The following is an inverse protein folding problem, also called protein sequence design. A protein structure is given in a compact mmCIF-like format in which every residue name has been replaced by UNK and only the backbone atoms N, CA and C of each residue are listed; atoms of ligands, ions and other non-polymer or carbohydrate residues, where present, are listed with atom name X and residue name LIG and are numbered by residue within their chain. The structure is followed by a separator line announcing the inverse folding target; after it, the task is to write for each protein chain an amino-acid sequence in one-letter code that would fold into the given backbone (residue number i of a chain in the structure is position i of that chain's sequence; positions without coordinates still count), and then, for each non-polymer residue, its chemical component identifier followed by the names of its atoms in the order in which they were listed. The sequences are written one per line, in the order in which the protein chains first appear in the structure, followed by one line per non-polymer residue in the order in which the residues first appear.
data_IF_172383263016
#
_entry.id   IF_172383263016
#
_cell.length_a   1.000
_cell.length_b   1.000
_cell.length_c   1.000
_cell.angle_alpha   90.00
_cell.angle_beta   90.00
_cell.angle_gamma   90.00
#
_symmetry.space_group_name_H-M   'P 1'
#
loop_
_entity.id
_entity.type
_entity.pdbx_description
1 polymer ?
#
# COMPACT_ATOMS: atom_id res chain seq x y z
N UNK A 1 25.86 -67.49 33.34
CA UNK A 1 26.35 -65.81 33.64
C UNK A 1 26.43 -64.60 32.37
N UNK A 2 27.26 -65.33 31.15
CA UNK A 2 27.16 -64.46 29.68
C UNK A 2 26.55 -63.99 29.42
N UNK A 3 25.56 -64.89 28.94
CA UNK A 3 24.15 -64.72 28.50
C UNK A 3 23.27 -63.12 28.45
N UNK A 4 23.23 -63.55 30.66
CA UNK A 4 22.41 -62.57 30.95
C UNK A 4 23.15 -60.98 31.00
N UNK A 5 24.34 -61.21 31.15
CA UNK A 5 25.17 -59.96 30.93
C UNK A 5 24.96 -59.04 29.58
N UNK A 6 25.01 -59.68 28.81
CA UNK A 6 25.38 -59.42 27.06
C UNK A 6 23.46 -58.84 26.41
N UNK A 7 22.48 -59.58 27.67
CA UNK A 7 21.16 -59.36 27.65
C UNK A 7 20.81 -58.42 27.99
N UNK A 8 21.73 -57.69 29.54
CA UNK A 8 21.37 -56.50 30.04
C UNK A 8 22.07 -55.31 29.51
N UNK A 9 23.50 -55.34 28.80
CA UNK A 9 24.30 -54.68 28.18
C UNK A 9 23.12 -54.13 26.45
N UNK A 10 22.62 -55.12 25.66
CA UNK A 10 21.79 -55.06 24.88
C UNK A 10 20.43 -54.48 25.17
N UNK A 11 19.92 -54.71 26.36
CA UNK A 11 18.73 -54.23 26.88
C UNK A 11 18.54 -52.59 26.82
N UNK A 12 20.07 -52.34 27.66
CA UNK A 12 20.40 -51.02 28.25
C UNK A 12 20.85 -49.89 27.16
N UNK A 13 21.58 -50.61 26.23
CA UNK A 13 21.82 -50.30 25.15
C UNK A 13 20.58 -49.34 24.19
N UNK A 14 20.03 -50.63 24.04
CA UNK A 14 18.45 -50.18 23.10
C UNK A 14 17.85 -49.23 23.84
N UNK A 15 17.31 -49.37 25.41
CA UNK A 15 16.75 -47.90 26.17
C UNK A 15 17.37 -46.77 25.74
N UNK A 16 19.04 -46.69 26.23
CA UNK A 16 19.89 -45.40 25.45
C UNK A 16 19.27 -45.10 23.91
N UNK A 17 19.64 -45.75 23.59
CA UNK A 17 19.45 -45.49 21.70
C UNK A 17 17.69 -45.34 21.28
N UNK A 18 16.86 -45.77 21.61
CA UNK A 18 15.24 -45.48 21.77
C UNK A 18 15.05 -44.33 22.40
N UNK A 19 15.46 -43.84 23.66
CA UNK A 19 15.16 -42.53 24.60
C UNK A 19 16.75 -41.65 23.80
N UNK A 20 17.62 -41.50 22.91
CA UNK A 20 17.91 -40.46 22.32
C UNK A 20 17.46 -40.27 20.43
N UNK A 21 16.79 -41.14 20.05
CA UNK A 21 15.62 -41.46 18.77
C UNK A 21 14.92 -40.35 19.15
N UNK A 22 13.73 -40.67 20.30
CA UNK A 22 12.50 -40.28 21.12
C UNK A 22 12.87 -38.53 20.71
N UNK A 23 14.22 -38.11 21.78
CA UNK A 23 14.42 -36.91 21.82
C UNK A 23 14.86 -36.05 20.77
N UNK A 24 15.18 -36.64 19.97
CA UNK A 24 15.65 -35.88 18.80
C UNK A 24 14.37 -35.86 17.86
N UNK A 25 13.64 -36.83 17.72
CA UNK A 25 12.10 -37.01 17.00
C UNK A 25 11.36 -35.90 17.48
N UNK A 26 11.20 -35.70 19.02
CA UNK A 26 10.36 -34.25 19.65
C UNK A 26 10.89 -32.96 19.21
N UNK A 27 12.51 -32.94 19.35
CA UNK A 27 12.54 -31.75 18.94
C UNK A 27 12.69 -31.25 17.49
N UNK A 28 12.81 -32.14 16.66
CA UNK A 28 13.05 -31.59 15.20
C UNK A 28 11.48 -31.94 14.68
N UNK A 29 10.52 -32.98 15.23
CA UNK A 29 8.88 -33.11 14.81
C UNK A 29 7.91 -32.27 15.55
N UNK A 30 8.18 -31.85 16.53
CA UNK A 30 7.29 -31.03 17.27
C UNK A 30 7.67 -29.62 17.97
N UNK A 31 8.88 -29.27 17.71
CA UNK A 31 9.19 -28.08 17.87
C UNK A 31 9.98 -27.10 16.75
N UNK A 32 10.50 -27.98 15.77
CA UNK A 32 11.45 -27.46 14.73
C UNK A 32 10.49 -27.23 13.81
N UNK A 33 10.19 -28.71 13.17
CA UNK A 33 9.10 -28.40 12.23
C UNK A 33 8.26 -27.51 12.23
N UNK A 34 7.36 -27.22 12.57
CA UNK A 34 6.43 -26.31 12.88
C UNK A 34 6.90 -24.70 12.89
N UNK A 35 8.39 -24.25 13.43
CA UNK A 35 8.86 -23.39 13.56
C UNK A 35 9.31 -22.93 11.87
N UNK A 36 9.73 -24.17 11.06
CA UNK A 36 9.97 -24.03 9.73
C UNK A 36 9.04 -23.50 8.74
N UNK A 37 7.87 -24.34 9.19
CA UNK A 37 6.43 -23.79 8.50
C UNK A 37 6.01 -22.91 8.61
N UNK A 38 5.78 -22.11 10.08
CA UNK A 38 5.71 -21.21 10.29
C UNK A 38 6.79 -19.61 9.52
N UNK A 39 8.09 -19.72 9.64
CA UNK A 39 8.73 -19.02 8.33
C UNK A 39 8.39 -19.27 7.15
N UNK A 40 7.59 -20.01 6.54
CA UNK A 40 7.31 -20.24 5.06
C UNK A 40 6.03 -19.34 4.75
N UNK A 41 5.13 -19.53 5.96
CA UNK A 41 3.52 -19.01 6.05
C UNK A 41 4.03 -17.79 5.93
N UNK A 42 4.84 -17.05 6.57
CA UNK A 42 5.32 -15.34 6.90
C UNK A 42 5.51 -14.98 5.11
N UNK A 43 6.23 -15.62 4.78
CA UNK A 43 6.78 -15.69 3.31
C UNK A 43 5.41 -15.87 2.45
N UNK A 44 4.89 -16.80 2.22
CA UNK A 44 3.43 -17.30 1.43
C UNK A 44 2.77 -15.95 1.64
N UNK A 45 2.72 -15.71 2.50
CA UNK A 45 1.10 -15.01 3.06
C UNK A 45 1.38 -13.20 2.81
N UNK A 46 2.81 -12.79 3.02
CA UNK A 46 2.83 -11.95 2.61
C UNK A 46 3.73 -11.24 1.43
N UNK A 47 3.88 -12.56 0.30
CA UNK A 47 3.68 -12.36 -1.02
C UNK A 47 2.51 -12.37 -1.77
N UNK A 48 1.60 -13.43 -1.04
CA UNK A 48 0.33 -13.04 -1.81
C UNK A 48 -0.07 -11.69 -1.29
N UNK A 49 -0.48 -10.93 -0.41
CA UNK A 49 -0.63 -9.92 0.50
C UNK A 49 0.23 -8.92 -0.96
N UNK A 50 1.72 -8.87 -1.10
CA UNK A 50 2.21 -7.70 -1.35
C UNK A 50 1.81 -8.08 -3.26
N UNK A 51 1.32 -9.18 -4.12
CA UNK A 51 0.85 -9.28 -5.28
C UNK A 51 -0.41 -8.98 -5.08
N UNK A 52 -1.07 -9.26 -4.46
CA UNK A 52 -2.71 -8.95 -4.41
C UNK A 52 -2.79 -7.22 -4.36
N UNK A 53 -1.85 -6.62 -3.70
CA UNK A 53 -1.82 -5.62 -3.45
C UNK A 53 -1.54 -4.30 -4.60
N UNK A 54 -0.73 -5.15 -5.36
CA UNK A 54 0.05 -4.26 -6.28
C UNK A 54 -1.05 -4.03 -7.62
N UNK A 55 -1.81 -5.72 -7.79
CA UNK A 55 -3.11 -5.90 -8.53
C UNK A 55 -4.30 -4.90 -8.12
N UNK A 56 -4.05 -4.69 -7.15
CA UNK A 56 -5.17 -3.84 -6.70
C UNK A 56 -4.83 -2.29 -7.04
N UNK A 57 -3.75 -1.64 -6.65
CA UNK A 57 -3.00 -0.42 -6.89
C UNK A 57 -3.17 -0.25 -8.58
N UNK A 58 -3.10 -1.65 -9.28
CA UNK A 58 -3.22 -1.51 -10.68
C UNK A 58 -4.40 -1.15 -11.33
N UNK A 59 -5.38 -1.25 -10.38
CA UNK A 59 -7.06 -0.93 -11.27
C UNK A 59 -7.31 -2.26 -11.04
N UNK A 60 -7.53 -3.44 -10.39
CA UNK A 60 -8.06 -4.58 -10.45
C UNK A 60 -9.21 -4.48 -9.21
N UNK A 61 -10.44 -4.33 -9.31
CA UNK A 61 -11.30 -4.23 -8.68
C UNK A 61 -11.70 -5.88 -8.27
N UNK A 62 -11.19 -6.78 -9.05
CA UNK A 62 -11.78 -8.43 -8.43
C UNK A 62 -11.09 -8.69 -7.07
N UNK A 63 -10.18 -8.18 -6.23
CA UNK A 63 -9.13 -8.44 -5.83
C UNK A 63 -9.46 -8.09 -4.43
N UNK A 64 -9.68 -8.40 -3.33
CA UNK A 64 -10.19 -7.19 -2.13
C UNK A 64 -9.01 -7.10 -1.24
N UNK A 65 -9.00 -5.72 -0.55
CA UNK A 65 -8.20 -5.20 0.08
C UNK A 65 -7.86 -6.10 1.64
N UNK A 66 -9.52 -6.17 1.97
CA UNK A 66 -9.79 -6.74 3.23
C UNK A 66 -8.89 -8.53 3.45
N UNK A 67 -9.05 -8.90 2.35
CA UNK A 67 -7.97 -10.46 1.69
C UNK A 67 -6.55 -10.09 2.20
N UNK A 68 -5.98 -8.30 1.35
CA UNK A 68 -4.38 -8.07 1.86
C UNK A 68 -4.16 -7.85 3.36
N UNK A 69 -4.91 -7.33 3.76
CA UNK A 69 -4.75 -7.17 5.43
C UNK A 69 -5.20 -8.47 6.23
N UNK A 70 -6.06 -9.23 5.81
CA UNK A 70 -5.72 -10.78 6.94
C UNK A 70 -4.26 -11.15 6.37
N UNK A 71 -4.12 -11.56 5.51
CA UNK A 71 -2.94 -12.00 5.37
C UNK A 71 -1.60 -11.74 5.62
N UNK A 72 -1.60 -10.55 5.95
CA UNK A 72 -0.99 -9.27 6.84
C UNK A 72 -0.78 -9.67 7.76
N UNK A 73 -2.28 -10.09 8.68
CA UNK A 73 -2.00 -10.54 10.22
C UNK A 73 -1.82 -11.94 10.55
N UNK A 74 -1.88 -12.33 9.70
CA UNK A 74 -1.69 -13.86 9.01
C UNK A 74 0.11 -13.93 9.57
N UNK A 75 0.65 -13.45 8.45
CA UNK A 75 1.73 -13.37 8.55
C UNK A 75 2.66 -12.62 10.09
N UNK A 76 2.23 -11.57 10.59
CA UNK A 76 2.41 -11.14 11.97
C UNK A 76 2.39 -12.30 12.73
N UNK A 77 1.01 -13.14 13.32
CA UNK A 77 0.57 -14.39 13.95
C UNK A 77 2.11 -15.60 13.82
N UNK A 78 2.26 -15.89 12.58
CA UNK A 78 3.33 -16.56 12.28
C UNK A 78 4.90 -16.26 12.65
N UNK A 79 5.09 -14.83 12.76
CA UNK A 79 5.74 -14.13 13.57
C UNK A 79 5.85 -14.57 14.91
N UNK A 80 4.75 -13.92 15.40
CA UNK A 80 4.91 -14.31 17.04
C UNK A 80 4.32 -15.47 17.42
N UNK A 81 3.97 -16.67 16.75
CA UNK A 81 4.50 -18.03 17.19
C UNK A 81 5.38 -18.54 17.23
N UNK A 82 6.48 -18.07 16.62
CA UNK A 82 8.03 -18.58 16.91
C UNK A 82 8.79 -16.99 17.64
N UNK A 83 8.51 -16.31 18.08
CA UNK A 83 8.69 -15.76 18.92
C UNK A 83 8.51 -16.31 20.47
N UNK A 84 7.28 -16.45 20.88
CA UNK A 84 6.17 -16.77 22.35
C UNK A 84 5.54 -18.20 22.02
N UNK A 85 5.46 -18.60 20.99
CA UNK A 85 4.45 -19.59 20.90
C UNK A 85 2.90 -19.07 20.49
N UNK A 86 2.24 -20.27 19.98
CA UNK A 86 0.88 -20.03 19.67
C UNK A 86 -0.14 -21.44 19.42
N UNK A 87 -1.13 -21.32 19.50
CA UNK A 87 -1.74 -22.41 18.85
C UNK A 87 -3.01 -21.95 17.50
N UNK A 88 -3.01 -22.47 16.49
CA UNK A 88 -3.79 -22.19 15.37
C UNK A 88 -4.67 -23.58 14.73
N UNK A 89 -5.49 -23.77 13.83
CA UNK A 89 -5.99 -24.45 13.30
C UNK A 89 -4.72 -25.55 12.80
N UNK A 90 -3.96 -25.29 12.44
CA UNK A 90 -2.52 -25.66 11.78
C UNK A 90 -2.04 -26.64 12.84
N UNK A 91 -2.02 -26.46 14.45
CA UNK A 91 -1.20 -26.87 15.73
C UNK A 91 -0.79 -26.07 16.41
N UNK A 92 -0.21 -26.58 17.25
CA UNK A 92 0.65 -25.59 18.17
C UNK A 92 1.84 -25.54 17.88
N UNK A 93 2.74 -24.23 18.04
CA UNK A 93 3.96 -23.33 18.05
C UNK A 93 4.47 -23.37 19.51
N UNK A 94 5.24 -24.09 19.34
CA UNK A 94 6.77 -23.91 20.82
C UNK A 94 7.52 -22.69 20.28
N UNK A 95 8.02 -21.49 21.29
CA UNK A 95 8.85 -20.51 20.92
C UNK A 95 9.88 -20.90 20.90
N UNK A 96 11.02 -19.86 19.61
CA UNK A 96 12.69 -20.85 19.13
C UNK A 96 12.78 -20.58 20.59
N UNK A 97 14.37 -21.28 20.75
CA UNK A 97 14.97 -21.03 21.77
C UNK A 97 16.10 -20.44 21.58
N UNK A 98 16.52 -20.28 20.56
CA UNK A 98 17.75 -19.65 19.35
C UNK A 98 17.68 -18.10 19.43
N UNK A 99 18.59 -17.29 19.87
CA UNK A 99 18.86 -15.71 20.36
C UNK A 99 18.85 -15.45 18.92
N UNK A 100 19.40 -15.67 17.70
CA UNK A 100 19.45 -15.23 16.85
C UNK A 100 17.98 -15.43 15.64
N UNK A 101 17.80 -16.65 16.03
CA UNK A 101 15.99 -16.94 14.97
C UNK A 101 14.81 -16.02 16.05
N UNK A 102 15.04 -15.17 17.19
CA UNK A 102 14.49 -14.55 18.00
C UNK A 102 14.99 -13.54 17.70
N UNK A 103 15.93 -12.67 17.35
CA UNK A 103 16.32 -11.54 16.93
C UNK A 103 15.78 -11.18 15.35
N UNK A 104 16.14 -12.09 14.46
CA UNK A 104 16.19 -12.23 13.31
C UNK A 104 14.03 -11.73 13.28
N UNK A 105 13.96 -12.67 13.74
CA UNK A 105 12.24 -12.41 14.04
C UNK A 105 11.50 -11.23 14.14
N UNK A 106 12.10 -10.83 15.68
CA UNK A 106 11.63 -9.18 15.66
C UNK A 106 11.52 -8.47 14.44
N UNK A 107 13.21 -8.32 13.48
CA UNK A 107 13.15 -7.73 12.47
C UNK A 107 12.23 -7.91 11.48
N UNK A 108 11.84 -9.37 11.15
CA UNK A 108 11.04 -9.49 10.39
C UNK A 108 9.44 -8.99 10.50
N UNK A 109 8.84 -9.17 12.20
CA UNK A 109 7.75 -8.51 12.46
C UNK A 109 7.41 -7.25 12.28
N UNK A 110 8.79 -6.33 12.62
CA UNK A 110 8.85 -4.68 12.57
C UNK A 110 9.03 -4.40 11.22
N UNK A 111 9.46 -5.29 10.48
CA UNK A 111 9.52 -4.59 8.82
C UNK A 111 7.92 -4.98 8.55
N UNK A 112 7.19 -5.97 8.28
CA UNK A 112 6.20 -6.16 7.86
C UNK A 112 4.83 -5.41 8.63
N UNK A 113 5.62 -4.30 9.87
CA UNK A 113 4.37 -3.42 10.53
C UNK A 113 5.01 -2.19 9.80
N UNK A 114 5.99 -2.17 9.21
CA UNK A 114 6.38 -0.76 8.56
C UNK A 114 5.86 -1.28 7.15
N UNK A 115 5.75 -2.33 6.11
CA UNK A 115 5.23 -2.48 5.20
C UNK A 115 3.63 -2.49 5.33
N UNK A 116 3.11 -2.49 6.49
CA UNK A 116 1.40 -2.86 6.45
C UNK A 116 1.19 -0.70 6.70
N UNK A 117 1.71 -0.03 7.38
CA UNK A 117 2.09 0.88 7.21
C UNK A 117 1.87 1.72 5.99
N UNK A 118 2.80 1.56 5.24
CA UNK A 118 2.98 2.15 3.93
C UNK A 118 2.43 1.69 2.93
N UNK A 119 1.45 0.43 3.04
CA UNK A 119 0.26 -0.08 2.24
C UNK A 119 -0.70 0.11 2.66
N UNK A 120 -1.51 0.75 3.90
CA UNK A 120 -2.30 1.26 4.36
C UNK A 120 -2.39 2.67 3.91
N UNK A 121 -1.25 3.40 3.82
CA UNK A 121 -0.60 5.10 3.38
C UNK A 121 -1.23 4.95 1.63
N UNK A 122 -0.85 3.81 0.72
CA UNK A 122 -0.50 3.90 -0.78
C UNK A 122 -2.28 4.02 -1.08
N UNK A 123 -2.70 3.06 -0.12
CA UNK A 123 -4.12 2.56 -0.59
C UNK A 123 -5.17 3.75 0.15
N UNK A 124 -5.13 4.44 1.51
CA UNK A 124 -5.75 6.00 1.24
C UNK A 124 -5.79 6.56 0.53
N UNK A 125 -4.54 6.84 -0.03
CA UNK A 125 -4.10 7.76 -1.06
C UNK A 125 -4.96 7.44 -2.62
N UNK A 126 -4.97 6.26 -2.77
CA UNK A 126 -6.26 5.81 -3.73
C UNK A 126 -7.00 5.93 -3.81
N UNK A 127 -7.87 5.56 -2.31
CA UNK A 127 -9.13 6.18 -2.27
C UNK A 127 -9.89 7.34 -2.12
N UNK A 128 -8.47 8.37 -2.16
CA UNK A 128 -8.22 9.55 -1.42
C UNK A 128 -8.28 10.17 -3.27
N UNK A 129 -7.21 9.61 -4.66
CA UNK A 129 -6.85 10.12 -5.64
C UNK A 129 -7.70 9.58 -6.53
N UNK A 130 -8.67 8.84 -6.49
CA UNK A 130 -10.18 8.99 -6.90
C UNK A 130 -10.69 10.00 -6.97
N UNK A 131 -9.70 11.01 -7.80
CA UNK A 131 -9.96 12.67 -7.90
C UNK A 131 -11.84 12.53 -9.05
N UNK A 132 -11.12 11.66 -10.18
CA UNK A 132 -12.39 11.20 -11.04
C UNK A 132 -13.34 10.73 -10.33
N UNK A 133 -14.32 11.94 -9.97
CA UNK A 133 -15.35 11.78 -9.95
C UNK A 133 -15.80 12.31 -7.89
N UNK A 134 -15.17 13.07 -7.52
CA UNK A 134 -15.23 13.68 -6.58
C UNK A 134 -16.88 14.47 -6.42
N UNK A 135 -17.00 15.06 -5.23
CA UNK A 135 -18.14 16.30 -5.60
C UNK A 135 -16.88 17.36 -6.01
N UNK A 136 -16.17 17.62 -5.87
CA UNK A 136 -15.31 18.97 -6.59
C UNK A 136 -15.40 18.55 -8.03
N UNK A 137 -15.20 17.43 -8.23
CA UNK A 137 -14.97 17.31 -9.85
C UNK A 137 -16.61 17.42 -10.50
N UNK A 138 -17.26 16.79 -9.79
CA UNK A 138 -18.69 17.12 -10.17
C UNK A 138 -19.54 18.24 -10.26
N UNK A 139 -18.87 18.91 -9.50
CA UNK A 139 -19.59 20.67 -8.99
C UNK A 139 -18.66 21.55 -10.00
N UNK A 140 -17.61 20.72 -10.53
CA UNK A 140 -16.31 21.38 -11.46
C UNK A 140 -17.49 21.60 -13.44
N UNK A 141 -17.67 20.52 -13.43
CA UNK A 141 -18.19 19.87 -14.80
C UNK A 141 -19.43 20.63 -14.77
N UNK A 142 -20.02 20.35 -13.96
CA UNK A 142 -21.87 21.12 -14.09
C UNK A 142 -21.74 22.25 -13.90
N UNK A 143 -20.70 23.06 -13.07
CA UNK A 143 -20.44 24.60 -13.19
C UNK A 143 -20.10 25.18 -15.09
N UNK A 144 -18.74 24.38 -15.46
CA UNK A 144 -18.64 24.26 -16.69
C UNK A 144 -20.07 24.48 -17.56
N UNK A 145 -20.49 23.15 -17.75
CA UNK A 145 -21.73 22.74 -18.50
C UNK A 145 -22.53 24.52 -18.07
N UNK A 146 -23.23 24.99 -17.10
CA UNK A 146 -24.01 25.97 -17.05
C UNK A 146 -23.23 27.12 -17.59
N UNK A 147 -22.07 27.49 -17.36
CA UNK A 147 -21.60 28.51 -17.93
C UNK A 147 -21.52 28.90 -19.39
N UNK A 148 -21.47 27.64 -19.95
CA UNK A 148 -21.30 27.39 -21.62
C UNK A 148 -22.60 27.71 -22.37
N UNK A 149 -23.73 27.36 -20.94
CA UNK A 149 -24.90 27.43 -21.82
C UNK A 149 -25.18 28.71 -21.21
N UNK A 150 -24.92 29.42 -20.75
CA UNK A 150 -25.62 30.65 -20.18
C UNK A 150 -24.63 31.60 -21.26
N UNK A 151 -23.38 31.39 -21.43
CA UNK A 151 -22.95 32.55 -22.59
C UNK A 151 -23.14 32.15 -23.90
N UNK A 152 -23.64 30.71 -24.03
CA UNK A 152 -24.63 30.53 -25.40
C UNK A 152 -26.24 31.36 -25.53
N UNK A 153 -27.08 31.01 -24.38
CA UNK A 153 -28.05 32.07 -24.74
C UNK A 153 -28.16 33.24 -24.64
N UNK A 154 -26.82 34.11 -24.17
CA UNK A 154 -26.60 34.72 -24.19
C UNK A 154 -26.14 35.46 -25.64
N UNK A 155 -25.58 35.03 -26.44
CA UNK A 155 -24.87 35.14 -27.20
C UNK A 155 -26.37 35.06 -28.38
N UNK A 156 -27.18 34.16 -28.36
CA UNK A 156 -29.00 34.35 -28.66
C UNK A 156 -29.48 35.66 -28.75
N UNK A 157 -29.69 35.70 -27.38
CA UNK A 157 -30.56 36.73 -27.07
C UNK A 157 -30.16 38.43 -27.68
N UNK A 158 -29.00 38.09 -27.32
CA UNK A 158 -28.39 39.52 -27.77
C UNK A 158 -27.81 39.61 -29.61
N UNK A 159 -27.79 38.31 -30.02
CA UNK A 159 -27.67 37.88 -31.39
C UNK A 159 -28.01 39.30 -32.66
N UNK A 160 -28.45 40.48 -32.25
CA UNK A 160 -28.20 41.42 -33.07
C UNK A 160 -26.97 42.47 -32.81
N UNK A 161 -26.19 42.28 -32.17
CA UNK A 161 -25.27 42.80 -31.16
C UNK A 161 -24.00 41.98 -32.05
N UNK A 162 -23.40 42.47 -32.99
CA UNK A 162 -21.78 41.92 -32.97
C UNK A 162 -20.85 41.70 -32.07
N UNK A 163 -20.50 42.31 -30.98
CA UNK A 163 -19.64 42.64 -29.97
C UNK A 163 -20.18 41.70 -29.09
N UNK A 164 -21.78 41.49 -28.81
CA UNK A 164 -22.08 40.57 -27.62
C UNK A 164 -21.63 39.17 -28.28
N UNK A 165 -22.05 38.50 -29.59
CA UNK A 165 -21.65 37.58 -29.68
C UNK A 165 -20.05 37.40 -29.73
N UNK A 166 -19.15 38.25 -30.45
CA UNK A 166 -17.84 38.30 -29.90
C UNK A 166 -17.16 37.65 -28.63
N UNK A 167 -17.72 38.48 -28.41
CA UNK A 167 -16.94 38.79 -26.60
C UNK A 167 -17.87 37.28 -26.34
N UNK A 168 -18.74 36.65 -26.32
CA UNK A 168 -19.37 35.75 -25.80
C UNK A 168 -18.26 33.95 -26.26
N UNK A 169 -18.27 34.35 -27.80
CA UNK A 169 -17.37 33.44 -28.35
C UNK A 169 -15.87 33.25 -27.73
N UNK A 170 -14.82 34.99 -27.12
CA UNK A 170 -14.16 34.88 -26.97
C UNK A 170 -13.79 34.28 -25.29
N UNK A 171 -15.05 34.18 -24.66
CA UNK A 171 -15.12 33.82 -23.62
C UNK A 171 -15.21 31.90 -23.36
N UNK A 172 -15.89 31.66 -24.41
CA UNK A 172 -15.83 29.80 -24.07
C UNK A 172 -14.73 29.36 -24.85
N UNK A 173 -14.00 30.36 -25.57
CA UNK A 173 -12.68 30.07 -25.89
C UNK A 173 -11.57 29.82 -25.10
N UNK A 174 -11.61 30.46 -24.38
CA UNK A 174 -10.57 30.95 -22.96
C UNK A 174 -11.12 30.07 -21.91
N UNK A 175 -12.67 30.02 -21.62
CA UNK A 175 -12.88 28.59 -20.99
C UNK A 175 -13.00 27.59 -21.02
N UNK A 176 -12.84 27.14 -22.69
CA UNK A 176 -12.36 25.82 -23.03
C UNK A 176 -10.44 25.21 -22.89
N UNK A 177 -10.08 26.52 -23.70
CA UNK A 177 -8.60 26.23 -23.08
C UNK A 177 -7.99 26.33 -21.91
N UNK A 178 -8.86 27.00 -20.56
CA UNK A 178 -8.22 27.36 -19.06
C UNK A 178 -8.82 25.77 -18.84
N UNK A 179 -10.14 25.04 -19.39
CA UNK A 179 -10.30 23.88 -18.91
C UNK A 179 -9.08 22.90 -19.55
N UNK A 180 -8.83 22.60 -20.62
CA UNK A 180 -7.62 21.60 -21.39
C UNK A 180 -7.10 21.83 -20.68
N UNK A 181 -5.92 22.87 -20.00
CA UNK A 181 -4.77 23.19 -19.06
C UNK A 181 -5.21 22.48 -17.89
N UNK A 182 -5.93 23.04 -17.35
CA UNK A 182 -6.61 22.06 -16.31
C UNK A 182 -6.53 20.77 -16.78
N UNK A 183 -6.95 19.92 -17.26
CA UNK A 183 -6.81 18.62 -17.42
C UNK A 183 -5.34 18.53 -17.51
N UNK A 184 -5.06 18.85 -18.27
CA UNK A 184 -2.92 18.78 -18.72
C UNK A 184 -2.20 18.94 -17.39
N UNK A 185 -2.66 19.48 -16.89
CA UNK A 185 -1.91 19.98 -15.42
C UNK A 185 -2.38 19.10 -14.45
N UNK A 186 -3.24 18.69 -14.38
CA UNK A 186 -3.84 17.60 -13.39
C UNK A 186 -3.04 16.18 -13.37
N UNK A 187 -2.87 15.95 -15.37
CA UNK A 187 -2.34 14.70 -15.81
C UNK A 187 -1.16 14.42 -15.29
N UNK A 188 -0.60 15.77 -14.92
CA UNK A 188 1.25 15.69 -14.69
C UNK A 188 1.94 16.90 -16.05
N UNK A 189 1.73 17.17 -16.94
CA UNK A 189 2.26 18.20 -17.64
C UNK A 189 3.45 19.04 -17.24
N UNK A 190 4.17 18.36 -17.21
CA UNK A 190 4.94 20.17 -16.49
C UNK A 190 4.97 21.41 -17.21
N UNK A 191 4.37 21.14 -18.63
CA UNK A 191 4.63 22.51 -19.69
C UNK A 191 3.56 23.49 -19.19
N UNK A 192 2.78 23.01 -18.13
CA UNK A 192 1.40 23.70 -17.76
C UNK A 192 1.37 23.94 -16.49
N UNK A 193 1.06 25.32 -16.08
CA UNK A 193 0.76 25.38 -14.36
C UNK A 193 -0.83 26.02 -14.21
N UNK A 194 -0.69 26.28 -12.89
CA UNK A 194 -2.32 26.62 -12.82
C UNK A 194 -2.06 28.35 -12.84
N UNK A 195 -0.93 29.45 -12.64
CA UNK A 195 -1.27 30.61 -13.05
C UNK A 195 -1.71 30.74 -14.70
N UNK A 196 -1.43 29.92 -15.44
CA UNK A 196 -1.76 29.94 -16.96
C UNK A 196 -3.26 29.33 -16.81
N UNK A 197 -3.87 28.42 -16.67
CA UNK A 197 -5.09 28.05 -15.88
C UNK A 197 -6.10 28.81 -15.59
N UNK A 198 -5.86 29.58 -14.35
CA UNK A 198 -6.08 31.33 -13.91
C UNK A 198 -6.42 32.09 -15.09
N UNK A 199 -5.22 32.17 -15.62
CA UNK A 199 -5.20 33.08 -16.49
C UNK A 199 -5.88 33.59 -17.71
N UNK A 200 -6.14 31.92 -18.07
CA UNK A 200 -7.47 31.50 -18.85
C UNK A 200 -8.76 32.29 -18.58
N UNK A 201 -8.97 31.51 -17.43
CA UNK A 201 -10.24 31.72 -16.85
C UNK A 201 -10.83 33.39 -16.37
N UNK A 202 -9.78 34.20 -16.04
CA UNK A 202 -9.85 35.54 -15.77
C UNK A 202 -10.51 35.97 -17.62
N UNK A 203 -9.20 35.51 -18.42
CA UNK A 203 -9.46 36.30 -19.81
C UNK A 203 -10.80 36.24 -20.21
N UNK A 204 -11.67 35.08 -19.76
CA UNK A 204 -13.29 34.75 -20.18
C UNK A 204 -13.71 35.36 -19.18
N UNK A 205 -13.63 36.01 -18.06
CA UNK A 205 -14.20 36.60 -17.28
C UNK A 205 -14.40 37.96 -17.86
N UNK A 206 -13.31 38.50 -17.78
CA UNK A 206 -13.30 39.82 -18.56
C UNK A 206 -14.34 39.96 -19.67
N UNK A 207 -13.98 39.13 -20.22
CA UNK A 207 -14.81 39.18 -21.82
C UNK A 207 -16.19 39.11 -21.48
N UNK A 208 -16.87 38.33 -20.35
CA UNK A 208 -17.99 38.74 -19.50
C UNK A 208 -18.22 40.16 -18.65
N UNK A 209 -17.46 40.55 -18.48
CA UNK A 209 -17.67 41.59 -17.79
C UNK A 209 -17.72 43.03 -19.16
N UNK A 210 -16.98 42.54 -20.33
CA UNK A 210 -17.09 43.27 -21.35
C UNK A 210 -18.22 43.40 -22.12
N UNK A 211 -19.21 42.10 -21.83
CA UNK A 211 -20.92 42.14 -21.98
C UNK A 211 -21.01 42.70 -21.08
N UNK A 212 -21.32 42.58 -20.30
CA UNK A 212 -22.21 43.54 -19.18
C UNK A 212 -21.82 44.83 -19.12
N UNK A 213 -21.22 45.43 -19.44
CA UNK A 213 -20.83 47.08 -19.70
C UNK A 213 -21.87 47.24 -20.81
N UNK A 214 -22.01 46.42 -22.04
CA UNK A 214 -23.23 46.69 -23.18
C UNK A 214 -24.50 46.14 -22.75
N UNK A 215 -24.61 45.51 -22.27
CA UNK A 215 -26.27 45.08 -22.02
C UNK A 215 -26.54 45.12 -20.52
N UNK A 216 -26.05 45.67 -19.43
CA UNK A 216 -25.96 45.89 -18.27
C UNK A 216 -25.40 44.74 -17.03
N UNK A 217 -24.96 45.41 -16.40
CA UNK A 217 -24.14 44.36 -15.10
C UNK A 217 -25.15 43.45 -14.67
N UNK A 218 -26.24 44.05 -14.41
CA UNK A 218 -27.43 42.99 -13.90
C UNK A 218 -27.39 42.03 -15.03
N UNK A 219 -27.51 41.67 -15.89
CA UNK A 219 -27.59 40.88 -16.83
C UNK A 219 -26.94 39.77 -16.71
N UNK A 220 -25.62 40.18 -16.49
CA UNK A 220 -24.31 39.40 -16.67
C UNK A 220 -23.55 38.89 -14.97
N UNK A 221 -24.89 39.41 -13.78
CA UNK A 221 -24.22 39.49 -12.88
C UNK A 221 -24.19 37.68 -12.51
N UNK A 222 -25.31 36.62 -12.56
CA UNK A 222 -25.37 35.49 -12.58
C UNK A 222 -23.80 34.82 -13.05
N UNK A 223 -23.35 35.20 -13.94
CA UNK A 223 -22.47 34.28 -14.88
C UNK A 223 -21.40 35.08 -14.32
N UNK A 224 -21.05 36.19 -13.67
CA UNK A 224 -19.51 36.40 -13.16
C UNK A 224 -19.96 35.86 -11.99
N UNK A 225 -20.70 35.67 -11.20
CA UNK A 225 -21.07 35.29 -9.84
C UNK A 225 -19.88 33.27 -10.18
N UNK A 226 -20.98 32.91 -11.36
CA UNK A 226 -20.68 31.20 -11.24
C UNK A 226 -18.92 31.37 -11.89
N UNK A 227 -18.84 32.36 -12.77
CA UNK A 227 -17.55 31.75 -13.13
C UNK A 227 -16.05 32.02 -12.03
N UNK A 228 -17.05 33.31 -10.86
CA UNK A 228 -15.55 33.09 -9.48
C UNK A 228 -15.31 31.69 -9.26
N UNK A 229 -16.83 31.30 -8.63
CA UNK A 229 -16.93 30.23 -8.36
C UNK A 229 -16.06 28.83 -8.85
N UNK A 230 -16.21 28.85 -10.45
CA UNK A 230 -16.00 27.72 -11.19
C UNK A 230 -13.68 27.89 -11.08
N UNK A 231 -13.44 29.49 -10.86
CA UNK A 231 -12.39 29.33 -10.76
C UNK A 231 -11.47 28.82 -9.45
N UNK A 232 -12.49 28.93 -8.39
CA UNK A 232 -12.14 28.63 -7.09
C UNK A 232 -12.35 27.00 -6.95
N UNK A 233 -13.40 26.25 -7.84
CA UNK A 233 -13.34 24.89 -7.63
C UNK A 233 -11.97 24.50 -8.67
N UNK A 234 -11.37 25.54 -9.89
CA UNK A 234 -10.34 24.73 -10.26
C UNK A 234 -9.00 24.83 -9.37
N UNK A 235 -8.75 25.61 -8.68
CA UNK A 235 -7.42 25.69 -7.55
C UNK A 235 -8.03 24.60 -6.45
N UNK A 236 -9.40 24.53 -6.26
CA UNK A 236 -9.69 23.43 -5.48
C UNK A 236 -9.20 22.05 -5.93
N UNK A 237 -9.53 21.82 -7.29
CA UNK A 237 -9.31 20.39 -7.56
C UNK A 237 -7.67 20.58 -7.60
N UNK A 238 -6.85 21.35 -7.85
CA UNK A 238 -5.04 21.58 -7.82
C UNK A 238 -5.01 21.03 -7.02
N UNK A 239 -4.78 22.02 -5.89
CA UNK A 239 -4.63 21.80 -4.35
C UNK A 239 -5.24 20.29 -4.11
N UNK A 240 -6.25 19.84 -4.34
CA UNK A 240 -6.42 18.36 -3.96
C UNK A 240 -5.49 17.11 -4.99
N UNK A 241 -5.35 17.35 -5.85
CA UNK A 241 -4.68 16.08 -6.85
C UNK A 241 -2.80 16.82 -6.68
N UNK A 242 -2.20 18.29 -5.94
CA UNK A 242 -1.22 18.11 -5.60
C UNK A 242 -0.65 17.50 -4.15
N UNK A 243 -1.57 17.72 -3.22
CA UNK A 243 -1.93 16.67 -2.26
C UNK A 243 -1.87 15.24 -1.91
N UNK A 244 -1.99 14.85 -3.49
CA UNK A 244 -2.72 13.19 -3.32
C UNK A 244 -0.36 12.92 -4.41
N UNK A 245 -0.11 13.94 -5.17
CA UNK A 245 0.92 13.37 -5.87
C UNK A 245 2.33 13.17 -4.85
N UNK A 246 2.75 14.32 -3.67
CA UNK A 246 3.37 14.31 -2.99
C UNK A 246 3.57 12.93 -1.90
N UNK A 247 2.69 12.26 -1.20
CA UNK A 247 3.13 11.29 -0.18
C UNK A 247 2.73 9.94 -0.84
N UNK A 248 2.40 9.92 -2.28
CA UNK A 248 2.55 8.65 -2.68
C UNK A 248 3.81 7.93 -2.98
N UNK A 249 4.76 9.26 -3.39
CA UNK A 249 6.19 8.67 -4.22
C UNK A 249 6.65 8.25 -2.79
N UNK A 250 6.45 8.75 -1.20
CA UNK A 250 7.47 8.23 -0.50
C UNK A 250 6.86 6.48 0.55
N UNK A 251 5.97 6.67 0.00
CA UNK A 251 5.17 5.36 0.43
C UNK A 251 5.36 4.22 -0.42
N UNK A 252 5.27 4.19 -1.77
CA UNK A 252 5.87 3.63 -2.89
C UNK A 252 7.32 2.93 -2.25
N UNK A 253 8.11 4.50 -2.25
CA UNK A 253 9.70 3.60 -1.97
C UNK A 253 9.88 2.89 -0.97
N UNK A 254 9.23 3.08 -0.29
CA UNK A 254 9.13 2.45 1.60
C UNK A 254 8.25 1.11 1.01
N UNK A 255 7.08 0.88 0.47
CA UNK A 255 6.70 -0.08 0.31
C UNK A 255 7.24 -1.05 -0.24
N UNK A 256 8.08 -0.97 -1.45
CA UNK A 256 8.95 -2.34 -2.26
C UNK A 256 10.13 -2.47 -1.11
N UNK A 257 10.73 -1.55 -0.39
CA UNK A 257 11.90 -1.73 0.37
C UNK A 257 11.63 -2.43 1.55
N UNK A 258 10.66 -2.23 2.27
CA UNK A 258 10.12 -2.84 3.45
C UNK A 258 9.90 -4.57 3.26
N UNK A 259 9.03 -4.58 2.09
CA UNK A 259 8.91 -5.96 1.36
C UNK A 259 9.71 -6.98 1.46
N UNK A 260 11.08 -6.22 0.38
CA UNK A 260 12.71 -7.16 0.18
C UNK A 260 12.96 -7.46 1.25
N UNK A 261 12.82 -6.46 2.20
CA UNK A 261 13.63 -6.51 3.57
C UNK A 261 13.15 -7.95 4.50
N UNK A 262 12.02 -7.66 4.70
CA UNK A 262 11.48 -8.56 5.40
C UNK A 262 11.14 -10.07 4.75
N UNK A 263 10.71 -10.34 3.41
CA UNK A 263 11.49 -11.54 2.75
C UNK A 263 12.90 -12.44 2.78
N UNK A 264 13.73 -11.21 2.84
CA UNK A 264 15.35 -11.77 3.18
C UNK A 264 15.58 -11.92 4.50
N UNK A 265 15.01 -11.13 5.64
CA UNK A 265 15.10 -12.03 6.98
C UNK A 265 14.10 -13.15 7.27
N UNK A 266 12.61 -13.16 6.60
CA UNK A 266 12.57 -14.69 6.78
C UNK A 266 12.67 -15.58 6.20
N UNK A 267 13.63 -15.55 5.20
CA UNK A 267 14.63 -16.75 4.35
C UNK A 267 15.75 -16.93 5.18
N UNK A 268 16.36 -15.71 5.99
CA UNK A 268 17.58 -16.17 7.00
C UNK A 268 17.12 -16.78 8.92
N UNK A 269 16.08 -16.54 8.69
CA UNK A 269 15.07 -17.28 9.55
C UNK A 269 14.61 -18.87 9.42
N UNK A 270 14.38 -19.02 8.65
CA UNK A 270 13.94 -20.53 7.65
C UNK A 270 15.16 -21.00 7.54
N UNK A 271 16.34 -20.81 7.57
CA UNK A 271 17.65 -21.49 7.06
C UNK A 271 18.16 -21.25 8.89
N UNK A 272 18.08 -21.09 9.27
CA UNK A 272 18.64 -21.06 10.26
C UNK A 272 18.02 -22.70 11.45
N UNK A 273 16.48 -22.23 11.05
CA UNK A 273 15.64 -23.12 11.85
C UNK A 273 15.79 -24.60 10.81
N UNK A 274 16.29 -24.59 9.66
CA UNK A 274 16.75 -25.91 8.77
C UNK A 274 17.69 -26.40 9.69
N UNK A 275 19.15 -25.51 9.42
CA UNK A 275 20.20 -26.27 10.22
C UNK A 275 20.25 -27.13 11.62
N UNK A 276 19.21 -25.97 12.43
CA UNK A 276 18.78 -26.80 13.67
C UNK A 276 18.17 -27.88 13.12
N UNK A 277 16.91 -27.94 12.48
CA UNK A 277 16.31 -29.19 12.40
C UNK A 277 17.57 -30.54 12.03
N UNK A 278 18.17 -29.83 10.98
CA UNK A 278 19.13 -31.15 10.55
C UNK A 278 20.06 -31.87 11.71
N UNK A 279 20.73 -30.76 12.29
CA UNK A 279 21.39 -30.56 13.16
C UNK A 279 21.00 -32.29 14.80
N UNK A 280 19.30 -31.68 14.82
CA UNK A 280 18.62 -32.52 15.55
C UNK A 280 18.59 -33.56 15.10
N UNK A 281 18.57 -34.42 13.50
CA UNK A 281 18.66 -35.38 12.95
C UNK A 281 20.04 -35.92 13.44
N UNK A 282 20.93 -35.20 13.43
CA UNK A 282 22.20 -35.90 12.85
C UNK A 282 22.79 -36.17 14.69
N UNK A 283 22.28 -35.81 15.69
CA UNK A 283 22.66 -35.84 17.05
C UNK A 283 21.94 -37.16 18.04
N UNK A 284 22.57 -38.47 17.61
CA UNK A 284 21.89 -39.07 17.97
C UNK A 284 22.76 -39.64 19.45
N UNK A 285 23.38 -38.77 20.38
CA UNK A 285 24.14 -39.09 21.46
C UNK A 285 24.66 -37.88 21.83
N UNK A 286 24.00 -37.48 23.04
CA UNK A 286 24.96 -36.33 23.79
C UNK A 286 26.12 -36.77 24.59
N UNK A 287 27.04 -36.19 24.02
CA UNK A 287 28.47 -35.08 24.40
C UNK A 287 28.68 -33.90 24.47
N UNK A 288 27.84 -33.01 25.50
CA UNK A 288 28.88 -31.71 25.23
C UNK A 288 29.83 -31.59 25.88
N UNK A 289 30.70 -31.01 24.75
CA UNK A 289 32.61 -30.88 25.11
C UNK A 289 32.55 -30.00 26.64
N UNK A 290 32.79 -30.86 27.73
CA UNK A 290 33.23 -29.97 28.69
C UNK A 290 34.82 -29.21 28.48
N UNK A 291 34.63 -28.25 28.48
CA UNK A 291 35.81 -26.61 28.52
C UNK A 291 37.23 -27.87 29.33
N UNK A 292 37.85 -27.34 28.53
CA UNK A 292 39.02 -28.21 29.22
C UNK A 292 39.58 -26.73 30.38
N UNK A 293 39.35 -27.27 31.48
CA UNK A 293 39.62 -26.34 32.54
C UNK A 293 41.30 -26.52 32.17
N UNK A 294 42.21 -25.41 32.11
CA UNK A 294 43.62 -24.91 31.67
C UNK A 294 44.49 -24.72 33.02
N UNK A 295 45.14 -25.36 32.77
CA UNK A 295 46.45 -25.35 34.32
C UNK A 295 46.40 -24.41 34.84
#
# INVERSE_FOLDING_TARGET
MVVALITGITGTLGIVFTSSVSKSATEVGVKLAPLSDAAMEIRLSATTAHLMFEEIMSGDDTESIEEVWKLLDDALWYCDAILIGGENDEGVFFASNDAQVKKTMKEVRQSIERFIASARERYKYRMGSSSTGSEADQSFDKSYEKIQAELSNMASLYGKNASVIDLSRQAQYFLANGHLFLEELLSGDDQVNIEQVVANFSQGKENIIGIGNMIGRDKVFSLLTGIEAFIALANDRFNNNQSSQGAGSEADANFDKEFERFINLADEAEEIIRHQMEAGVLKPGGHQKKDPLLP
#
